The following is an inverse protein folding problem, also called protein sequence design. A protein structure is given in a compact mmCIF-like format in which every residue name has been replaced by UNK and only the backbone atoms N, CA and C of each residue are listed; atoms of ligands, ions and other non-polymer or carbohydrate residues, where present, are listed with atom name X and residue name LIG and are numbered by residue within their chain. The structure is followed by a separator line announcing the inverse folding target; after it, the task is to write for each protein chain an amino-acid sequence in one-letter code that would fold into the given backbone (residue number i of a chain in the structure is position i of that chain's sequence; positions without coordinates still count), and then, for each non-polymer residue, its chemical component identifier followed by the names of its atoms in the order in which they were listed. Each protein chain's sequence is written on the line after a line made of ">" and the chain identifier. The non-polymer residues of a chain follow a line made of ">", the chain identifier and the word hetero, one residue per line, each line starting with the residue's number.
data_IF_506274599300
#
_entry.id   IF_506274599300
#
_cell.length_a   1.000
_cell.length_b   1.000
_cell.length_c   1.000
_cell.angle_alpha   90.00
_cell.angle_beta   90.00
_cell.angle_gamma   90.00
#
_symmetry.space_group_name_H-M   'P 1'
#
loop_
_entity.id
_entity.type
_entity.pdbx_description
1 polymer ?
#
# COMPACT_ATOMS: atom_id res chain seq x y z
N UNK A 1 2.53 5.04 21.07
CA UNK A 1 3.68 4.35 20.91
C UNK A 1 3.38 4.37 19.38
N UNK A 2 2.62 4.38 18.75
CA UNK A 2 1.59 3.64 17.26
C UNK A 2 2.42 5.62 16.34
N UNK A 3 2.06 6.30 16.94
CA UNK A 3 2.19 7.56 16.36
C UNK A 3 3.65 8.08 16.21
N UNK A 4 4.60 7.48 17.31
CA UNK A 4 6.05 7.35 17.40
C UNK A 4 6.48 6.48 16.33
N UNK A 5 6.06 5.23 16.04
CA UNK A 5 6.24 4.44 14.83
C UNK A 5 6.19 4.65 13.83
N UNK A 6 4.87 5.20 13.79
CA UNK A 6 4.08 6.24 11.67
C UNK A 6 5.19 6.65 11.72
N UNK A 7 5.41 7.58 12.21
CA UNK A 7 6.61 8.69 12.30
C UNK A 7 8.14 8.34 11.55
N UNK A 8 8.59 7.22 11.93
CA UNK A 8 9.60 6.48 11.48
C UNK A 8 9.75 5.92 10.22
N UNK A 9 8.31 5.20 10.06
CA UNK A 9 8.12 4.65 8.95
C UNK A 9 8.28 5.45 7.88
N UNK A 10 7.21 6.65 7.70
CA UNK A 10 7.02 7.50 7.13
C UNK A 10 8.28 8.45 6.66
N UNK A 11 9.51 8.17 7.93
CA UNK A 11 10.48 9.26 6.78
C UNK A 11 11.35 8.49 6.70
N UNK A 12 11.40 6.75 6.80
CA UNK A 12 12.09 5.37 6.04
C UNK A 12 11.30 5.96 4.45
N UNK A 13 10.28 5.56 4.13
CA UNK A 13 9.54 5.54 3.10
C UNK A 13 9.44 6.77 2.27
N UNK A 14 9.77 8.60 2.95
CA UNK A 14 9.90 9.66 2.38
C UNK A 14 11.32 9.36 1.61
N UNK A 15 12.71 8.54 2.81
CA UNK A 15 14.09 8.68 2.06
C UNK A 15 14.35 7.34 0.90
N UNK A 16 13.52 6.81 0.86
CA UNK A 16 13.16 5.97 -0.29
C UNK A 16 12.50 6.31 -1.51
N UNK A 17 11.26 6.61 -1.45
CA UNK A 17 10.77 7.66 -2.54
C UNK A 17 11.56 8.76 -3.33
N UNK A 18 12.56 9.43 -2.64
CA UNK A 18 13.39 10.28 -2.97
C UNK A 18 14.67 9.57 -3.16
N UNK A 19 14.74 8.63 -2.87
CA UNK A 19 16.41 7.80 -3.17
C UNK A 19 16.33 6.87 -3.03
N UNK A 20 15.62 6.16 -4.63
CA UNK A 20 15.58 4.59 -4.18
C UNK A 20 16.90 3.72 -4.59
N UNK A 21 17.29 3.40 -3.65
CA UNK A 21 18.70 2.25 -3.84
C UNK A 21 18.18 1.06 -2.89
N UNK A 22 19.15 -0.15 -2.87
CA UNK A 22 18.71 -1.05 -2.14
C UNK A 22 18.50 -0.75 -0.68
N UNK A 23 19.61 -0.01 0.15
CA UNK A 23 19.81 0.33 1.53
C UNK A 23 18.54 1.25 1.98
N UNK A 24 18.19 2.22 0.81
CA UNK A 24 16.86 2.99 1.63
C UNK A 24 15.51 2.03 1.35
N UNK A 25 15.56 1.31 0.49
CA UNK A 25 14.39 0.00 0.33
C UNK A 25 14.55 -1.05 1.87
N UNK A 26 15.45 -1.50 1.79
CA UNK A 26 15.42 -2.03 3.09
C UNK A 26 15.45 -1.53 4.31
N UNK A 27 15.65 0.08 4.45
CA UNK A 27 15.45 0.59 5.72
C UNK A 27 13.74 0.86 5.08
N UNK A 28 13.04 1.27 4.62
CA UNK A 28 11.61 1.72 4.38
C UNK A 28 11.05 0.03 4.83
N UNK A 29 11.53 -0.93 4.04
CA UNK A 29 10.73 -2.07 4.63
C UNK A 29 10.70 -2.78 6.01
N UNK A 30 11.89 -2.47 6.73
CA UNK A 30 11.82 -2.83 8.02
C UNK A 30 11.34 -1.84 8.53
N UNK A 31 10.85 -0.38 8.85
CA UNK A 31 10.22 0.74 9.76
C UNK A 31 9.04 0.04 9.12
N UNK A 32 8.52 -0.36 7.86
CA UNK A 32 7.12 -0.62 7.55
C UNK A 32 6.29 -1.91 8.39
N UNK A 33 7.69 -3.28 7.57
CA UNK A 33 6.97 -4.07 9.05
C UNK A 33 6.79 -3.94 10.66
N UNK A 34 8.29 -2.93 11.54
CA UNK A 34 7.70 -2.89 12.49
C UNK A 34 6.40 -2.13 12.86
N UNK A 35 6.41 -0.91 12.11
CA UNK A 35 5.12 -0.12 12.20
C UNK A 35 3.65 -0.94 11.63
N UNK A 36 3.11 -2.11 10.85
CA UNK A 36 2.18 -2.39 10.45
C UNK A 36 1.93 -3.82 11.44
N UNK A 37 3.34 -4.52 12.24
CA UNK A 37 3.19 -5.32 13.42
C UNK A 37 2.19 -4.53 14.83
N UNK A 38 2.82 -3.63 14.84
CA UNK A 38 2.30 -2.74 15.75
C UNK A 38 1.13 -2.39 15.67
N UNK A 39 0.49 -1.78 15.09
CA UNK A 39 -0.49 -1.67 14.15
C UNK A 39 -1.91 -2.85 14.42
N UNK A 40 -1.62 -3.77 13.92
CA UNK A 40 -2.13 -5.36 13.78
C UNK A 40 -2.60 -5.49 15.18
N UNK A 41 -1.41 -5.32 16.14
CA UNK A 41 -1.31 -6.01 17.40
C UNK A 41 -2.39 -4.73 18.21
N UNK A 42 -2.46 -3.74 18.03
CA UNK A 42 -2.83 -2.75 18.70
C UNK A 42 -4.80 -2.84 17.85
N UNK A 43 -4.61 -2.98 17.01
CA UNK A 43 -6.02 -3.27 16.13
C UNK A 43 -6.60 -4.79 17.32
N UNK A 44 -5.88 -5.60 16.86
CA UNK A 44 -6.40 -6.86 17.65
C UNK A 44 -6.79 -6.83 19.45
N UNK A 45 -6.09 -6.13 19.71
CA UNK A 45 -6.01 -6.28 20.95
C UNK A 45 -7.40 -5.06 21.92
N UNK A 46 -7.97 -3.67 20.31
CA UNK A 46 -8.80 -3.25 20.70
C UNK A 46 -9.99 -3.98 20.77
N UNK A 47 -9.95 -5.15 20.02
CA UNK A 47 -11.23 -6.09 20.03
C UNK A 47 -11.94 -6.81 21.58
N UNK A 48 -10.72 -6.83 22.49
CA UNK A 48 -11.18 -6.91 23.76
C UNK A 48 -12.16 -6.06 24.27
N UNK A 49 -12.45 -4.94 23.96
CA UNK A 49 -13.50 -3.99 24.39
C UNK A 49 -14.79 -4.15 23.38
N UNK A 50 -15.49 -4.05 24.54
CA UNK A 50 -17.04 -3.94 23.82
C UNK A 50 -17.22 -2.37 23.95
N UNK A 51 -17.50 -2.32 22.46
CA UNK A 51 -17.45 -0.32 21.64
C UNK A 51 -18.73 -0.06 21.91
N UNK A 52 -19.86 -0.95 22.13
CA UNK A 52 -21.06 -0.88 22.50
C UNK A 52 -21.69 0.32 23.31
N UNK A 53 -20.82 -0.33 24.91
CA UNK A 53 -20.45 0.40 26.17
C UNK A 53 -19.88 1.26 26.10
N UNK A 54 -18.96 1.90 25.34
CA UNK A 54 -18.00 3.12 25.36
C UNK A 54 -18.48 4.36 24.88
N UNK A 55 -17.79 6.11 25.41
CA UNK A 55 -18.45 6.62 24.53
C UNK A 55 -18.47 6.92 23.31
N UNK A 56 -19.13 7.37 22.99
CA UNK A 56 -19.09 7.71 21.32
C UNK A 56 -18.01 8.05 20.64
N UNK A 57 -16.98 8.55 21.03
CA UNK A 57 -15.53 9.21 20.66
C UNK A 57 -14.40 8.20 20.83
N UNK A 58 -14.79 7.09 22.31
CA UNK A 58 -13.64 6.41 22.10
C UNK A 58 -14.30 5.09 21.26
N UNK A 59 -15.50 5.00 21.31
CA UNK A 59 -16.05 4.22 20.44
C UNK A 59 -15.76 4.03 18.91
N UNK A 60 -15.68 4.95 18.20
CA UNK A 60 -15.18 5.93 17.39
C UNK A 60 -13.59 5.23 16.98
N UNK A 61 -12.70 5.73 17.71
CA UNK A 61 -11.11 6.37 17.68
C UNK A 61 -10.81 3.83 17.81
N UNK A 62 -11.81 3.29 18.46
CA UNK A 62 -11.62 1.67 18.36
C UNK A 62 -11.81 1.02 16.97
N UNK A 63 -12.89 1.60 16.42
CA UNK A 63 -13.00 1.64 15.20
C UNK A 63 -11.98 1.75 14.41
N UNK A 64 -11.35 2.75 14.45
CA UNK A 64 -10.66 3.58 13.52
C UNK A 64 -8.69 3.05 13.49
N UNK A 65 -9.01 2.04 14.96
CA UNK A 65 -7.65 1.53 15.06
C UNK A 65 -7.34 0.40 13.88
N UNK A 66 -9.15 -0.05 13.76
CA UNK A 66 -9.38 -1.62 13.02
C UNK A 66 -9.35 -1.37 11.63
N UNK A 67 -9.77 -0.38 11.25
CA UNK A 67 -10.09 0.43 9.79
C UNK A 67 -9.02 1.07 9.67
N UNK A 68 -8.33 1.99 9.95
CA UNK A 68 -7.12 2.91 9.03
C UNK A 68 -5.83 2.14 8.83
N UNK A 69 -6.15 0.81 9.04
CA UNK A 69 -4.71 -0.13 8.48
C UNK A 69 -5.03 0.07 6.82
N UNK A 70 -4.64 0.47 5.83
CA UNK A 70 -4.48 0.60 4.19
C UNK A 70 -4.38 -1.24 3.78
N UNK A 71 -3.12 -1.48 4.36
CA UNK A 71 -2.93 -3.19 4.18
C UNK A 71 -2.55 -3.94 5.37
N UNK A 72 -3.20 -4.56 5.89
CA UNK A 72 -2.87 -5.39 7.19
C UNK A 72 -1.94 -6.53 6.59
N UNK A 73 -1.44 -6.91 7.82
CA UNK A 73 -0.86 -8.31 7.54
C UNK A 73 -1.14 -8.91 8.53
N UNK A 74 -1.45 -10.75 8.23
CA UNK A 74 -2.05 -11.50 9.48
C UNK A 74 -0.68 -11.65 10.55
N UNK A 75 -1.08 -11.88 11.68
CA UNK A 75 0.16 -11.96 13.03
C UNK A 75 1.10 -13.33 12.92
N UNK A 76 1.19 -14.22 11.55
CA UNK A 76 1.94 -15.16 10.92
C UNK A 76 3.31 -14.86 11.20
N UNK A 77 4.24 -15.26 11.71
CA UNK A 77 5.50 -14.85 12.00
C UNK A 77 6.37 -14.48 10.42
N UNK A 78 6.79 -13.45 10.02
CA UNK A 78 7.36 -13.38 8.92
C UNK A 78 6.65 -12.46 7.77
N UNK A 79 5.12 -12.36 7.93
CA UNK A 79 3.94 -11.52 6.93
C UNK A 79 3.94 -10.61 7.09
N UNK A 80 4.04 -9.81 7.99
CA UNK A 80 4.70 -8.09 7.76
C UNK A 80 6.06 -8.08 7.13
N UNK A 81 6.87 -8.36 7.34
CA UNK A 81 8.19 -8.49 6.92
C UNK A 81 8.11 -8.76 4.99
N UNK A 82 7.67 -9.66 4.83
CA UNK A 82 7.12 -10.36 3.64
C UNK A 82 6.15 -8.73 2.72
N UNK A 83 5.35 -8.38 3.36
CA UNK A 83 4.89 -7.32 2.53
C UNK A 83 5.13 -6.35 2.72
N UNK A 84 6.27 -6.00 3.43
CA UNK A 84 6.71 -4.61 3.31
C UNK A 84 7.68 -4.35 2.59
N UNK A 85 8.44 -5.95 2.16
CA UNK A 85 9.18 -6.12 1.51
C UNK A 85 8.95 -6.21 -0.21
N UNK A 86 7.74 -6.92 -0.45
CA UNK A 86 6.71 -6.79 -1.54
C UNK A 86 6.84 -5.42 -1.88
N UNK A 87 6.06 -4.58 -0.70
CA UNK A 87 5.31 -3.62 -1.37
C UNK A 87 6.51 -1.89 -1.48
N UNK A 88 7.91 -2.13 -0.90
CA UNK A 88 8.94 -1.48 -1.40
C UNK A 88 9.34 -1.75 -2.40
N UNK A 89 9.67 -2.91 -3.08
CA UNK A 89 10.05 -3.84 -4.24
C UNK A 89 8.80 -3.20 -5.11
N UNK A 90 7.72 -3.27 -5.30
CA UNK A 90 6.85 -2.92 -6.08
C UNK A 90 7.15 -1.33 -6.41
N UNK A 91 6.99 -0.35 -5.39
CA UNK A 91 7.55 1.49 -5.60
C UNK A 91 8.48 1.51 -6.14
N UNK A 92 9.46 0.38 -5.52
CA UNK A 92 10.83 0.74 -6.65
C UNK A 92 11.02 0.21 -7.87
N UNK A 93 10.21 -0.81 -8.31
CA UNK A 93 10.42 -1.02 -9.91
C UNK A 93 9.59 -0.29 -10.66
N UNK A 94 8.31 0.32 -10.05
CA UNK A 94 7.44 1.39 -10.78
C UNK A 94 8.54 2.65 -10.72
N UNK A 95 9.29 2.93 -9.50
CA UNK A 95 10.10 4.69 -9.43
C UNK A 95 10.71 4.28 -10.10
N UNK A 96 11.33 3.56 -10.71
CA UNK A 96 13.20 3.40 -11.25
C UNK A 96 12.92 2.84 -12.62
N UNK A 97 11.52 2.54 -13.24
CA UNK A 97 11.08 2.11 -14.54
C UNK A 97 11.42 2.98 -15.45
N UNK A 98 11.80 2.62 -16.59
CA UNK A 98 12.02 3.01 -17.81
C UNK A 98 11.61 2.63 -19.14
N UNK A 99 11.12 3.14 -20.22
CA UNK A 99 10.63 2.34 -21.66
C UNK A 99 11.73 2.96 -22.68
N UNK A 100 11.78 1.93 -23.61
CA UNK A 100 12.75 2.30 -24.66
C UNK A 100 12.29 3.51 -25.56
N UNK A 101 12.37 4.35 -25.77
CA UNK A 101 11.32 5.09 -27.06
C UNK A 101 12.17 5.99 -27.88
N UNK A 102 11.98 5.77 -29.13
CA UNK A 102 12.44 6.56 -30.32
C UNK A 102 14.63 6.19 -30.35
N UNK A 103 14.79 4.73 -28.95
CA UNK A 103 16.33 4.74 -29.18
C UNK A 103 16.82 5.30 -27.89
N UNK A 104 15.73 6.00 -27.03
CA UNK A 104 16.29 6.41 -25.49
C UNK A 104 15.43 6.23 -24.38
N UNK A 105 16.20 5.50 -23.17
CA UNK A 105 15.19 5.33 -21.64
C UNK A 105 15.35 6.38 -21.04
N UNK A 106 13.25 6.37 -21.45
CA UNK A 106 12.70 7.12 -20.82
C UNK A 106 12.29 6.76 -18.96
N UNK A 107 12.03 7.82 -18.61
CA UNK A 107 11.36 7.79 -16.74
C UNK A 107 10.01 8.07 -17.31
N UNK A 108 8.92 7.91 -16.31
CA UNK A 108 7.75 8.75 -15.84
C UNK A 108 7.44 9.46 -16.12
N UNK A 109 8.44 10.70 -15.86
CA UNK A 109 8.36 11.97 -16.28
C UNK A 109 8.60 12.46 -17.59
N UNK A 110 9.59 11.85 -17.97
CA UNK A 110 9.57 12.39 -19.15
C UNK A 110 8.21 11.70 -20.39
N UNK A 111 8.06 10.39 -20.01
CA UNK A 111 6.36 10.00 -21.25
C UNK A 111 5.51 10.66 -20.82
N UNK A 112 5.25 11.16 -19.77
CA UNK A 112 4.03 12.36 -19.29
C UNK A 112 4.10 13.38 -19.75
N UNK A 113 5.15 14.11 -20.28
CA UNK A 113 5.55 15.29 -20.49
C UNK A 113 5.56 14.85 -22.35
N UNK A 114 5.42 13.71 -22.77
CA UNK A 114 5.40 13.50 -24.31
C UNK A 114 3.65 13.35 -24.29
N UNK A 115 2.85 12.66 -23.33
CA UNK A 115 1.38 12.34 -23.67
C UNK A 115 0.89 13.86 -23.22
N UNK A 116 1.82 14.94 -22.43
CA UNK A 116 0.63 15.81 -22.53
C UNK A 116 0.93 16.60 -23.35
N UNK A 117 2.13 16.93 -24.03
CA UNK A 117 2.58 18.04 -25.32
C UNK A 117 2.23 17.15 -26.89
N UNK A 118 2.46 16.00 -27.05
CA UNK A 118 2.18 15.76 -27.97
C UNK A 118 0.35 15.14 -28.54
N UNK A 119 0.28 15.66 -30.26
CA UNK A 119 -1.04 15.83 -30.66
C UNK A 119 -0.86 14.39 -31.67
N UNK A 120 0.06 13.45 -31.88
CA UNK A 120 0.26 12.16 -32.95
C UNK A 120 -0.09 10.93 -31.86
N UNK A 121 -1.28 10.84 -32.55
CA UNK A 121 -1.98 9.78 -31.85
C UNK A 121 -1.33 8.01 -31.81
N UNK A 122 -0.31 7.96 -32.85
CA UNK A 122 0.99 6.63 -32.94
C UNK A 122 1.74 6.67 -31.65
N UNK A 123 2.14 7.78 -31.49
CA UNK A 123 2.99 8.33 -30.55
C UNK A 123 2.81 8.34 -28.84
N UNK A 124 1.27 8.81 -28.76
CA UNK A 124 0.60 8.98 -27.84
C UNK A 124 0.33 7.11 -27.30
N UNK A 125 -0.06 6.34 -28.00
CA UNK A 125 -0.63 4.54 -27.98
C UNK A 125 1.14 4.25 -28.00
N UNK A 126 1.86 4.83 -28.23
CA UNK A 126 3.38 3.78 -28.40
C UNK A 126 3.68 4.01 -26.99
N UNK A 127 3.73 5.36 -26.47
CA UNK A 127 4.44 5.82 -24.97
C UNK A 127 3.56 5.14 -24.15
N UNK A 128 2.34 5.17 -24.25
CA UNK A 128 1.18 5.05 -23.15
C UNK A 128 1.29 3.25 -23.19
N UNK A 129 1.16 2.24 -23.92
CA UNK A 129 1.58 1.13 -23.87
C UNK A 129 2.98 0.69 -23.45
N UNK A 130 3.89 1.03 -23.96
CA UNK A 130 5.59 1.15 -23.51
C UNK A 130 5.26 1.37 -21.99
N UNK A 131 5.02 2.33 -21.50
CA UNK A 131 4.91 2.68 -19.70
C UNK A 131 4.33 1.29 -19.34
N UNK A 132 3.30 0.57 -19.83
CA UNK A 132 2.74 -0.20 -18.82
C UNK A 132 3.56 -1.54 -19.08
N UNK A 133 4.00 -1.62 -19.77
CA UNK A 133 5.21 -3.13 -19.78
C UNK A 133 6.67 -3.20 -18.41
N UNK A 134 6.41 -1.83 -17.86
CA UNK A 134 6.87 -2.09 -16.69
C UNK A 134 6.30 -2.65 -15.57
N UNK A 135 5.14 -2.68 -15.33
CA UNK A 135 3.92 -3.28 -14.37
C UNK A 135 3.56 -4.77 -14.90
N UNK A 136 4.79 -5.92 -15.91
CA UNK A 136 4.39 -6.60 -16.18
C UNK A 136 4.95 -7.64 -15.16
N UNK A 137 6.02 -7.42 -14.55
CA UNK A 137 7.15 -8.16 -13.88
C UNK A 137 6.38 -8.19 -12.85
N UNK A 138 5.83 -7.35 -12.38
CA UNK A 138 4.90 -6.70 -10.67
C UNK A 138 3.98 -7.42 -10.10
N UNK A 139 2.90 -8.26 -11.50
CA UNK A 139 2.13 -8.82 -11.47
C UNK A 139 1.87 -9.80 -10.02
N UNK A 140 3.19 -10.65 -10.39
CA UNK A 140 3.08 -12.12 -8.80
C UNK A 140 3.28 -11.40 -7.46
N UNK A 141 3.88 -10.34 -7.51
CA UNK A 141 4.50 -9.61 -6.02
C UNK A 141 2.82 -9.02 -5.61
N UNK A 142 2.54 -8.65 -6.75
CA UNK A 142 1.38 -7.63 -6.63
C UNK A 142 -0.11 -8.83 -5.80
N UNK A 143 -0.31 -9.84 -6.81
CA UNK A 143 -0.98 -10.93 -6.04
C UNK A 143 -0.89 -11.18 -5.05
N UNK A 144 0.54 -11.77 -4.00
CA UNK A 144 1.02 -12.02 -3.07
C UNK A 144 0.77 -11.20 -2.12
N UNK A 145 0.74 -9.80 -2.58
CA UNK A 145 0.92 -8.57 -1.03
C UNK A 145 -0.77 -9.00 -1.13
N UNK A 146 -1.62 -8.84 -2.25
CA UNK A 146 -3.43 -8.73 -2.57
C UNK A 146 -3.80 -10.44 -1.08
N UNK A 147 -2.85 -11.18 -1.54
CA UNK A 147 -3.28 -13.08 -1.00
C UNK A 147 -2.65 -12.79 1.12
N UNK A 148 -1.75 -11.89 1.41
CA UNK A 148 -1.71 -11.43 2.89
C UNK A 148 -2.59 -10.35 3.26
N UNK A 149 -2.60 -9.21 2.46
CA UNK A 149 -3.56 -8.51 3.15
C UNK A 149 -4.48 -8.92 3.18
N UNK A 150 -5.52 -9.97 2.61
CA UNK A 150 -6.39 -10.75 2.94
C UNK A 150 -6.70 -11.27 3.77
N UNK A 151 -5.44 -12.19 4.29
CA UNK A 151 -5.28 -12.56 5.18
C UNK A 151 -5.15 -11.84 6.58
N UNK A 152 -4.61 -10.77 6.47
CA UNK A 152 -4.77 -9.49 7.72
C UNK A 152 -6.19 -9.11 8.00
N UNK A 153 -6.95 -8.80 6.80
CA UNK A 153 -8.50 -8.08 6.99
C UNK A 153 -9.15 -9.41 7.41
N UNK A 154 -8.73 -10.74 7.08
CA UNK A 154 -9.52 -11.72 7.90
C UNK A 154 -9.24 -11.80 9.48
N UNK A 155 -8.19 -11.67 9.47
CA UNK A 155 -7.72 -11.93 10.92
C UNK A 155 -7.90 -10.66 12.29
N UNK A 156 -8.55 -9.63 11.46
CA UNK A 156 -9.20 -8.56 11.69
C UNK A 156 -10.77 -8.30 11.98
N UNK A 157 -11.04 -9.57 11.49
CA UNK A 157 -12.79 -9.59 11.25
C UNK A 157 -13.72 -9.28 10.18
N UNK A 158 -12.99 -9.03 9.21
CA UNK A 158 -13.21 -8.56 7.80
C UNK A 158 -13.39 -9.79 6.95
N UNK A 159 -13.86 -9.99 6.34
CA UNK A 159 -14.48 -10.81 5.26
C UNK A 159 -13.55 -10.88 4.19
N UNK A 160 -13.19 -9.77 3.82
CA UNK A 160 -11.76 -9.45 3.06
C UNK A 160 -11.13 -8.03 2.78
N UNK A 161 -10.41 -7.47 1.95
CA UNK A 161 -9.77 -6.58 2.50
C UNK A 161 -10.50 -5.29 1.36
N UNK A 162 -11.00 -5.07 0.73
CA UNK A 162 -12.16 -4.25 -0.29
C UNK A 162 -12.84 -4.24 0.97
N UNK A 163 -14.01 -5.17 1.92
CA UNK A 163 -14.79 -5.38 3.01
C UNK A 163 -14.28 -4.16 3.92
N UNK A 164 -13.23 -4.42 4.79
CA UNK A 164 -12.51 -3.57 4.94
C UNK A 164 -11.90 -2.39 4.93
N UNK A 165 -11.57 -2.13 3.32
CA UNK A 165 -11.43 -0.27 3.13
C UNK A 165 -12.83 0.43 2.75
N UNK A 166 -14.08 -0.45 2.38
CA UNK A 166 -15.27 -0.24 2.15
C UNK A 166 -16.09 0.12 3.74
N UNK A 167 -15.76 -0.59 4.53
CA UNK A 167 -16.04 -0.38 6.20
C UNK A 167 -15.48 0.63 6.95
N UNK A 168 -14.31 1.73 6.23
CA UNK A 168 -13.81 2.60 6.93
C UNK A 168 -14.45 4.03 6.35
N UNK A 169 -15.58 3.90 5.45
CA UNK A 169 -16.73 5.26 5.51
C UNK A 169 -17.56 4.92 6.15
N UNK A 170 -18.41 6.48 6.49
CA UNK A 170 -19.54 6.34 7.19
C UNK A 170 -20.64 6.23 6.60
N UNK A 171 -20.80 4.78 5.84
CA UNK A 171 -21.86 3.95 5.00
C UNK A 171 -21.41 2.84 4.81
N UNK A 172 -22.89 2.15 5.04
CA UNK A 172 -22.91 0.71 4.56
C UNK A 172 -21.98 0.26 3.37
N UNK A 173 -21.54 -0.81 3.23
CA UNK A 173 -20.72 -1.07 1.33
C UNK A 173 -22.17 -1.51 0.97
N UNK A 174 -23.27 -1.42 0.71
CA UNK A 174 -24.50 -1.91 0.20
C UNK A 174 -24.78 -0.52 -1.07
N UNK A 175 -24.78 0.22 0.51
CA UNK A 175 -25.01 2.02 -0.29
C UNK A 175 -23.80 2.43 -1.20
N UNK A 176 -22.72 1.59 -1.13
CA UNK A 176 -21.86 2.20 -1.67
C UNK A 176 -21.52 1.76 -3.28
N UNK A 177 -22.28 0.25 -3.38
CA UNK A 177 -22.08 -0.33 -4.92
C UNK A 177 -23.74 0.02 -5.72
N UNK A 178 -24.57 0.80 -4.85
CA UNK A 178 -25.70 1.14 -5.80
C UNK A 178 -25.44 2.36 -5.89
#
# INVERSE_FOLDING_TARGET
>A
ELAAQSRIAAQAYWNQATNITPETNAAAAAAGAVSTKLAVSLANESKQFDVSVLPADLARKMTMLRTGITIPAPSTPGAAEELSQITTGLDATYGTGKFTYKGEALNLDQLSTIIETSRDPEELKAVWEGWRTISVPMKDDYARMVEIANEGANELGFESLDQMWLSGYDMAPEDMEA
#
